data_IF_935660949739
#
_entry.id   IF_935660949739
#
_cell.length_a   1.000
_cell.length_b   1.000
_cell.length_c   1.000
_cell.angle_alpha   90.00
_cell.angle_beta   90.00
_cell.angle_gamma   90.00
#
_symmetry.space_group_name_H-M   'P 1'
#
loop_
_entity.id
_entity.type
_entity.pdbx_description
1 polymer ?
#
# COMPACT_ATOMS: atom_id res chain seq x y z
N UNK A 1 -22.28 4.46 20.89
CA UNK A 1 -21.81 2.92 20.99
C UNK A 1 -21.43 2.67 19.94
N UNK A 2 -20.28 2.71 19.32
CA UNK A 2 -19.60 2.25 17.92
C UNK A 2 -19.63 0.87 18.45
N UNK A 3 -20.52 -0.29 17.82
CA UNK A 3 -20.45 -1.60 18.25
C UNK A 3 -19.20 -2.22 17.26
N UNK A 4 -18.82 -3.71 18.03
CA UNK A 4 -17.51 -4.54 17.55
C UNK A 4 -18.07 -5.01 16.05
N UNK A 5 -19.36 -5.08 15.84
CA UNK A 5 -19.64 -5.50 14.99
C UNK A 5 -19.74 -4.43 13.44
N UNK A 6 -19.33 -3.13 13.42
CA UNK A 6 -19.21 -2.42 12.56
C UNK A 6 -17.59 -2.37 12.40
N UNK A 7 -17.30 -2.77 12.98
CA UNK A 7 -15.63 -3.19 12.76
C UNK A 7 -14.94 -4.36 11.61
N UNK A 8 -16.10 -5.40 12.43
CA UNK A 8 -15.63 -7.05 12.09
C UNK A 8 -16.53 -6.78 10.59
N UNK A 9 -17.50 -5.92 10.41
CA UNK A 9 -17.57 -5.68 9.06
C UNK A 9 -16.87 -5.15 7.93
N UNK A 10 -16.00 -3.70 8.41
CA UNK A 10 -14.95 -3.81 7.72
C UNK A 10 -13.80 -4.14 7.68
N UNK A 11 -13.62 -4.86 8.31
CA UNK A 11 -12.16 -5.69 8.31
C UNK A 11 -12.56 -6.53 7.40
N UNK A 12 -13.80 -7.28 7.33
CA UNK A 12 -13.78 -8.68 6.74
C UNK A 12 -13.37 -7.90 5.20
N UNK A 13 -14.33 -6.82 4.88
CA UNK A 13 -14.26 -5.86 4.02
C UNK A 13 -13.02 -5.21 2.98
N UNK A 14 -11.89 -4.79 3.99
CA UNK A 14 -10.87 -3.73 3.79
C UNK A 14 -9.68 -4.54 4.25
N UNK A 15 -9.81 -5.44 4.19
CA UNK A 15 -8.42 -6.19 4.87
C UNK A 15 -7.11 -6.29 3.53
N UNK A 16 -8.43 -7.41 2.48
CA UNK A 16 -7.04 -7.72 0.74
C UNK A 16 -7.25 -6.37 -0.22
N UNK A 17 -8.49 -5.20 0.09
CA UNK A 17 -7.90 -4.18 -0.59
C UNK A 17 -6.37 -3.65 0.43
N UNK A 18 -6.85 -3.39 1.61
CA UNK A 18 -5.53 -2.70 2.47
C UNK A 18 -4.76 -3.28 1.90
N UNK A 19 -4.36 -4.56 1.97
CA UNK A 19 -3.17 -5.07 1.67
C UNK A 19 -2.38 -5.26 0.11
N UNK A 20 -3.34 -4.85 -0.59
CA UNK A 20 -3.51 -4.69 -2.35
C UNK A 20 -2.67 -2.98 -2.41
N UNK A 21 -3.08 -2.42 -1.86
CA UNK A 21 -2.86 -0.89 -1.58
C UNK A 21 -1.25 -0.93 -1.15
N UNK A 22 -0.76 -1.51 -0.27
CA UNK A 22 0.43 -1.31 0.56
C UNK A 22 1.25 -2.17 -0.95
N UNK A 23 1.03 -3.29 -1.21
CA UNK A 23 2.15 -4.30 -2.16
C UNK A 23 2.09 -2.53 -3.59
N UNK A 24 0.70 -2.37 -4.15
CA UNK A 24 0.95 -1.31 -4.81
C UNK A 24 1.42 0.04 -4.40
N UNK A 25 1.99 0.26 -3.38
CA UNK A 25 2.96 1.17 -3.14
C UNK A 25 4.34 1.06 -3.14
N UNK A 26 4.61 -0.49 -3.44
CA UNK A 26 5.90 -0.72 -3.39
C UNK A 26 6.71 -1.41 -2.53
N UNK A 27 5.69 -2.35 -1.68
CA UNK A 27 5.87 -3.47 -0.61
C UNK A 27 5.80 -4.71 -1.00
N UNK A 28 6.17 -6.06 -0.56
CA UNK A 28 6.36 -7.07 -0.58
C UNK A 28 5.14 -8.15 -0.10
N UNK A 29 4.64 -8.83 -0.05
CA UNK A 29 3.22 -9.56 0.29
C UNK A 29 3.71 -9.40 2.22
N UNK A 30 4.59 -9.82 2.55
CA UNK A 30 4.22 -10.41 3.88
C UNK A 30 4.42 -9.19 4.75
N UNK A 31 5.29 -7.95 3.63
CA UNK A 31 4.83 -6.82 4.52
C UNK A 31 4.21 -5.89 4.09
N UNK A 32 3.08 -6.17 3.57
CA UNK A 32 2.05 -5.22 3.35
C UNK A 32 0.67 -6.39 3.85
N UNK A 33 1.23 -7.64 4.29
CA UNK A 33 0.29 -8.07 5.47
C UNK A 33 0.64 -8.16 6.63
N UNK A 34 1.81 -7.89 7.39
CA UNK A 34 1.51 -7.71 8.46
C UNK A 34 1.18 -5.87 8.80
N UNK A 35 2.00 -4.94 7.84
CA UNK A 35 1.23 -3.55 8.16
C UNK A 35 -0.31 -3.59 7.81
N UNK A 36 -0.83 -3.84 7.08
CA UNK A 36 -2.53 -4.22 7.15
C UNK A 36 -2.86 -4.94 8.26
N UNK A 37 -2.58 -5.61 8.94
CA UNK A 37 -2.91 -6.16 10.72
C UNK A 37 -2.37 -5.44 11.81
N UNK A 38 -1.49 -4.53 11.74
CA UNK A 38 -1.02 -3.22 12.69
C UNK A 38 -2.19 -2.15 12.40
N UNK A 39 -2.05 -1.60 11.28
CA UNK A 39 -3.24 -0.42 10.89
C UNK A 39 -4.18 -1.39 11.44
N UNK A 40 -5.22 -2.05 10.85
CA UNK A 40 -6.45 -2.99 11.55
C UNK A 40 -5.90 -3.05 12.89
N UNK A 41 -5.08 -3.20 13.91
CA UNK A 41 -5.23 -3.61 15.51
C UNK A 41 -5.63 -2.23 15.85
N UNK A 42 -4.83 -1.02 15.48
CA UNK A 42 -5.19 0.08 15.59
C UNK A 42 -6.57 0.60 15.46
N UNK A 43 -7.50 0.35 14.30
CA UNK A 43 -8.42 0.97 14.06
C UNK A 43 -8.98 0.62 15.02
N UNK A 44 -8.71 -0.89 15.22
CA UNK A 44 -9.67 -1.47 16.22
C UNK A 44 -9.93 -0.76 17.79
N UNK A 45 -8.86 -0.47 18.08
CA UNK A 45 -8.92 0.40 19.08
C UNK A 45 -9.10 1.70 19.31
N UNK A 46 -9.07 2.41 18.12
CA UNK A 46 -9.76 4.06 17.72
C UNK A 46 -11.13 3.78 17.37
N UNK A 47 -11.64 2.61 17.01
CA UNK A 47 -12.56 2.69 16.07
C UNK A 47 -13.85 4.26 16.71
N UNK A 48 -13.64 3.77 17.43
CA UNK A 48 -15.30 5.05 18.15
C UNK A 48 -14.92 6.60 17.52
N UNK A 49 -13.31 6.44 17.30
CA UNK A 49 -12.41 8.09 17.12
C UNK A 49 -12.29 7.97 15.18
N UNK A 50 -12.66 7.18 14.60
CA UNK A 50 -12.27 7.17 13.45
C UNK A 50 -13.70 7.83 12.61
N UNK A 51 -13.42 8.38 11.89
CA UNK A 51 -14.15 9.55 10.98
C UNK A 51 -13.90 8.75 9.57
N UNK A 52 -13.19 8.51 8.81
CA UNK A 52 -12.62 7.95 7.25
C UNK A 52 -11.89 7.10 7.68
N UNK A 53 -12.30 5.84 8.22
CA UNK A 53 -11.42 4.77 8.82
C UNK A 53 -10.96 3.81 7.44
N UNK A 54 -11.49 4.22 5.96
CA UNK A 54 -10.90 3.25 4.63
C UNK A 54 -9.47 4.51 4.74
N UNK A 55 -9.59 5.78 4.71
CA UNK A 55 -8.16 6.77 4.28
C UNK A 55 -7.26 6.30 5.61
N UNK A 56 -7.58 5.95 6.59
CA UNK A 56 -6.80 6.13 8.13
C UNK A 56 -6.15 4.71 8.15
N UNK A 57 -6.97 3.86 7.73
CA UNK A 57 -6.08 2.43 7.57
C UNK A 57 -4.92 2.27 6.58
N UNK A 58 -5.01 3.08 5.96
CA UNK A 58 -4.19 2.79 4.38
C UNK A 58 -3.12 4.49 4.94
N UNK A 59 -3.37 5.11 5.71
CA UNK A 59 -2.13 5.86 5.89
C UNK A 59 -1.08 5.18 7.11
N UNK A 60 -1.83 4.41 7.53
CA UNK A 60 -1.28 3.68 9.26
C UNK A 60 -0.45 2.70 8.27
N UNK A 61 -0.71 1.94 7.73
CA UNK A 61 -0.31 0.44 7.21
C UNK A 61 0.74 1.10 6.28
N UNK A 62 0.30 2.28 5.46
CA UNK A 62 1.73 2.62 4.84
C UNK A 62 2.73 3.30 5.23
N UNK A 63 2.74 4.13 6.41
CA UNK A 63 3.90 4.52 7.56
C UNK A 63 4.47 3.18 8.28
N UNK A 64 3.41 2.46 8.81
CA UNK A 64 4.13 1.04 9.18
C UNK A 64 5.05 0.38 8.16
N UNK A 65 4.84 0.43 7.04
CA UNK A 65 5.44 -0.86 6.19
C UNK A 65 6.55 0.06 5.72
N UNK A 66 6.86 1.36 5.66
CA UNK A 66 7.85 2.18 5.90
C UNK A 66 8.84 1.97 6.63
N UNK A 67 8.42 2.16 8.17
CA UNK A 67 9.22 1.79 9.09
C UNK A 67 9.96 0.86 9.10
N UNK A 68 9.16 -0.36 9.22
CA UNK A 68 9.28 -2.02 9.02
C UNK A 68 10.62 -2.19 7.78
N UNK A 69 10.16 -1.53 6.68
CA UNK A 69 11.23 -1.76 5.70
C UNK A 69 12.75 -1.12 5.68
N UNK A 70 13.06 0.30 7.43
CA UNK A 70 13.82 0.55 7.37
C UNK A 70 14.66 -0.29 8.13
N UNK A 71 14.01 -0.89 9.18
CA UNK A 71 14.72 -1.65 9.88
C UNK A 71 14.99 -3.06 9.36
N UNK A 72 14.44 -3.43 8.19
CA UNK A 72 14.51 -4.82 7.89
C UNK A 72 16.12 -4.55 6.63
N UNK A 73 16.03 -3.34 6.74
CA UNK A 73 17.33 -2.79 5.70
C UNK A 73 18.42 -2.77 6.06
N UNK A 74 18.46 -2.45 7.38
CA UNK A 74 19.56 -2.03 8.31
C UNK A 74 19.65 -3.26 8.97
N UNK A 75 18.75 -4.57 9.06
CA UNK A 75 18.86 -5.84 9.43
C UNK A 75 19.66 -6.66 8.21
N UNK A 76 19.22 -6.36 7.16
CA UNK A 76 19.87 -6.98 6.03
C UNK A 76 21.25 -6.75 5.84
N UNK A 77 21.17 -4.91 5.77
CA UNK A 77 23.36 -5.09 5.98
C UNK A 77 23.64 -5.36 7.19
N UNK A 78 23.16 -5.75 8.36
CA UNK A 78 23.86 -6.12 8.80
C UNK A 78 24.10 -8.22 8.77
N UNK A 79 23.00 -8.55 8.51
CA UNK A 79 23.20 -9.86 8.19
C UNK A 79 23.68 -10.06 6.43
N UNK A 80 23.67 -9.13 6.16
CA UNK A 80 25.02 -9.30 4.76
C UNK A 80 26.57 -9.50 4.85
N UNK A 81 26.89 -9.00 6.05
CA UNK A 81 28.01 -9.62 6.84
C UNK A 81 27.83 -10.94 7.55
N UNK A 82 26.86 -11.24 7.68
CA UNK A 82 26.31 -12.89 8.33
C UNK A 82 26.24 -13.66 7.26
N UNK A 83 25.99 -13.37 6.20
CA UNK A 83 25.77 -14.95 5.32
C UNK A 83 24.29 -14.92 4.99
N UNK A 84 23.37 -14.15 5.44
CA UNK A 84 21.60 -14.73 5.41
C UNK A 84 20.95 -14.77 4.27
N UNK A 85 20.37 -15.69 3.79
CA UNK A 85 19.48 -15.42 2.56
C UNK A 85 18.20 -15.53 2.58
N UNK A 86 17.33 -14.24 2.25
CA UNK A 86 15.68 -14.25 2.09
C UNK A 86 14.96 -15.27 1.66
N UNK A 87 14.72 -16.08 2.01
CA UNK A 87 13.38 -16.74 1.39
C UNK A 87 12.75 -16.47 0.61
N UNK A 88 12.17 -16.06 -0.45
CA UNK A 88 10.71 -15.75 -1.09
C UNK A 88 9.89 -16.55 -0.83
N UNK A 89 8.86 -16.53 0.21
CA UNK A 89 7.59 -17.58 -0.42
C UNK A 89 6.52 -16.91 -1.26
N UNK A 90 6.25 -18.39 -2.39
CA UNK A 90 5.16 -17.81 -2.64
C UNK A 90 3.92 -18.43 -2.05
N UNK A 91 2.95 -17.14 -2.06
CA UNK A 91 1.72 -17.11 -0.92
C UNK A 91 0.68 -17.61 -2.26
N UNK A 92 -0.55 -18.79 -1.82
CA UNK A 92 -0.70 -18.93 -2.72
C UNK A 92 -2.18 -17.82 -3.67
N UNK A 93 -2.21 -16.93 -2.46
CA UNK A 93 -3.05 -15.54 -2.93
C UNK A 93 -2.91 -14.96 -3.88
N UNK A 94 -1.09 -15.11 -3.90
CA UNK A 94 -0.58 -13.82 -4.51
C UNK A 94 -0.99 -14.52 -6.41
N UNK A 95 -0.74 -16.17 -6.72
CA UNK A 95 -1.24 -16.87 -7.53
C UNK A 95 -2.38 -16.70 -7.87
N UNK A 96 -3.32 -16.36 -6.84
CA UNK A 96 -4.67 -16.17 -7.39
C UNK A 96 -4.93 -14.85 -7.94
N UNK A 97 -3.54 -14.22 -8.00
CA UNK A 97 -4.10 -12.69 -8.76
C UNK A 97 -3.59 -12.29 -10.09
N UNK A 98 -2.92 -13.30 -10.84
CA UNK A 98 -2.74 -14.15 -12.27
C UNK A 98 -1.36 -12.73 -12.68
N UNK A 99 -1.11 -12.62 -13.93
CA UNK A 99 0.09 -11.96 -14.46
C UNK A 99 -0.07 -10.28 -14.71
N UNK A 100 -1.62 -10.02 -15.08
CA UNK A 100 -2.06 -8.77 -15.16
C UNK A 100 -1.71 -8.21 -13.76
N UNK A 101 -1.70 -8.35 -12.54
CA UNK A 101 -1.39 -8.13 -11.42
C UNK A 101 0.05 -7.71 -11.27
N UNK A 102 0.55 -8.84 -11.27
CA UNK A 102 2.40 -9.01 -11.38
C UNK A 102 2.29 -7.68 -12.32
N UNK A 103 2.44 -7.53 -13.33
CA UNK A 103 2.56 -6.94 -14.29
C UNK A 103 2.59 -5.34 -13.73
N UNK A 104 1.30 -5.18 -13.45
CA UNK A 104 0.94 -3.68 -12.80
C UNK A 104 1.95 -3.30 -11.71
N UNK A 105 2.36 -4.42 -10.49
CA UNK A 105 3.12 -4.18 -9.45
C UNK A 105 4.34 -4.05 -9.94
N UNK A 106 4.74 -4.50 -10.90
CA UNK A 106 6.36 -4.03 -11.80
C UNK A 106 6.14 -2.96 -12.33
N UNK A 107 4.85 -2.99 -13.10
CA UNK A 107 5.03 -1.10 -14.06
C UNK A 107 4.60 -0.01 -12.80
N UNK A 108 4.46 -0.41 -11.74
CA UNK A 108 4.06 0.68 -10.65
C UNK A 108 5.38 0.95 -9.46
N UNK A 109 5.96 -0.42 -9.56
CA UNK A 109 7.43 0.06 -9.57
C UNK A 109 8.63 0.42 -9.85
N UNK A 110 8.12 1.16 -11.14
CA UNK A 110 8.85 1.97 -12.15
C UNK A 110 8.94 2.65 -12.10
N UNK A 111 8.03 3.42 -11.21
CA UNK A 111 7.67 4.46 -10.89
C UNK A 111 8.60 5.65 -10.01
N UNK A 112 8.58 6.72 -9.67
CA UNK A 112 8.61 7.59 -9.07
C UNK A 112 8.39 7.73 -7.61
N UNK A 113 8.67 7.29 -6.22
CA UNK A 113 8.17 7.12 -5.34
C UNK A 113 6.71 8.29 -4.95
N UNK A 114 6.59 8.92 -5.22
CA UNK A 114 5.66 9.93 -5.07
C UNK A 114 4.48 9.55 -6.10
N UNK A 115 4.94 9.54 -6.89
CA UNK A 115 3.96 9.21 -8.50
C UNK A 115 3.15 7.59 -8.19
N UNK A 116 4.24 7.16 -7.49
CA UNK A 116 3.50 5.52 -7.44
C UNK A 116 2.66 5.50 -5.86
N UNK A 117 3.25 6.19 -4.80
CA UNK A 117 2.32 6.09 -3.95
C UNK A 117 0.43 6.67 -4.58
N UNK A 118 0.68 8.44 -5.16
CA UNK A 118 -0.63 8.87 -5.55
C UNK A 118 -1.56 8.13 -6.52
N UNK A 119 -0.61 7.14 -7.09
CA UNK A 119 -1.26 5.89 -8.68
C UNK A 119 -1.89 5.18 -7.28
N UNK A 120 -1.39 4.64 -5.91
CA UNK A 120 -1.97 3.23 -5.16
C UNK A 120 -3.11 3.77 -5.01
N UNK A 121 -3.26 5.25 -4.19
CA UNK A 121 -4.07 5.83 -3.45
C UNK A 121 -5.35 6.12 -4.47
N UNK A 122 -5.04 6.39 -6.10
CA UNK A 122 -6.21 6.36 -7.06
C UNK A 122 -6.86 5.28 -7.52
N UNK A 123 -5.99 3.91 -7.50
CA UNK A 123 -6.29 2.63 -7.96
C UNK A 123 -6.83 1.80 -7.29
N UNK A 124 -7.26 2.65 -5.31
CA UNK A 124 -7.93 2.30 -4.87
C UNK A 124 -9.13 2.69 -4.51
N UNK A 125 -9.35 3.83 -5.63
CA UNK A 125 -10.77 4.42 -5.49
C UNK A 125 -10.88 5.85 -4.84
N UNK A 126 -9.65 6.43 -4.52
CA UNK A 126 -9.91 8.29 -4.35
C UNK A 126 -9.91 8.92 -4.82
N UNK A 127 -10.41 9.96 -4.29
CA UNK A 127 -10.07 11.15 -5.38
C UNK A 127 -9.29 12.33 -5.36
N UNK A 128 -8.68 12.95 -5.98
CA UNK A 128 -7.42 14.16 -5.98
C UNK A 128 -7.58 14.63 -4.61
N UNK A 129 -8.64 15.03 -4.04
CA UNK A 129 -8.80 16.05 -2.55
C UNK A 129 -8.91 15.01 -1.96
N UNK A 130 -9.15 13.77 -1.69
CA UNK A 130 -9.15 13.03 -0.57
C UNK A 130 -7.24 12.64 -0.52
N UNK A 131 -6.55 12.24 -1.40
CA UNK A 131 -5.26 12.08 -2.09
C UNK A 131 -4.49 13.21 -1.17
N UNK A 132 -4.49 14.24 -1.71
CA UNK A 132 -4.23 15.45 -1.26
C UNK A 132 -3.86 15.70 0.53
N UNK A 133 -5.37 15.56 0.98
CA UNK A 133 -5.20 15.43 2.26
C UNK A 133 -4.73 14.65 2.83
N UNK A 134 -4.12 13.26 1.88
CA UNK A 134 -3.59 12.16 2.97
C UNK A 134 -2.64 12.14 2.89
N UNK A 135 -1.81 12.81 2.00
CA UNK A 135 -0.48 13.00 1.57
C UNK A 135 0.24 14.52 2.31
N UNK A 136 -0.78 15.21 2.49
CA UNK A 136 -0.26 16.78 2.88
C UNK A 136 0.24 17.71 1.87
N UNK A 137 -0.46 17.05 0.51
CA UNK A 137 0.02 17.97 -0.30
C UNK A 137 -1.39 19.08 -0.93
N UNK A 138 -0.18 19.79 -1.99
CA UNK A 138 -1.71 20.15 -2.82
C UNK A 138 -2.40 19.49 -4.04
N UNK A 139 -3.65 19.76 -3.73
CA UNK A 139 -4.37 19.19 -4.77
C UNK A 139 -3.79 19.40 -6.80
N UNK A 140 -3.00 20.40 -7.22
CA UNK A 140 -2.09 20.28 -7.89
C UNK A 140 -0.71 19.65 -8.01
N UNK A 141 0.31 19.16 -6.93
CA UNK A 141 1.08 18.37 -6.75
C UNK A 141 0.24 17.28 -6.77
N UNK A 142 -1.04 16.82 -6.37
CA UNK A 142 -1.54 15.19 -6.87
C UNK A 142 -2.12 15.03 -8.28
N UNK A 143 -2.68 16.14 -8.88
CA UNK A 143 -2.53 16.06 -10.51
C UNK A 143 -1.44 15.62 -11.30
N UNK A 144 -0.34 16.62 -10.84
CA UNK A 144 0.59 16.14 -11.52
C UNK A 144 1.67 15.23 -11.55
N UNK A 145 1.39 14.59 -10.54
CA UNK A 145 2.21 13.46 -10.08
C UNK A 145 1.13 12.08 -10.67
N UNK A 146 -0.33 12.28 -10.32
CA UNK A 146 -1.15 11.10 -11.45
C UNK A 146 -1.20 11.39 -12.85
N UNK A 147 -0.87 12.76 -13.76
CA UNK A 147 -0.59 12.81 -14.59
C UNK A 147 0.49 11.90 -14.98
N UNK A 148 1.82 12.38 -14.91
CA UNK A 148 2.99 11.42 -15.21
C UNK A 148 2.80 10.12 -14.65
N UNK A 149 2.70 9.72 -13.74
CA UNK A 149 2.21 8.46 -13.28
C UNK A 149 1.54 7.67 -14.37
N UNK A 150 0.32 8.27 -14.72
CA UNK A 150 -0.42 7.76 -16.05
C UNK A 150 0.01 7.71 -17.38
N UNK A 151 1.00 8.54 -17.73
CA UNK A 151 1.84 8.67 -18.84
C UNK A 151 3.06 7.96 -18.92
N UNK A 152 3.63 7.50 -17.74
CA UNK A 152 4.65 6.54 -17.48
C UNK A 152 3.77 4.91 -18.11
N UNK A 153 2.94 4.56 -17.01
CA UNK A 153 2.20 3.37 -17.27
C UNK A 153 1.40 3.35 -18.79
N UNK A 154 0.96 4.31 -19.18
CA UNK A 154 0.43 4.08 -20.81
C UNK A 154 1.92 3.44 -21.53
N UNK A 155 2.58 4.24 -21.70
CA UNK A 155 4.03 4.05 -22.41
C UNK A 155 4.36 2.66 -22.22
N UNK A 156 4.37 2.22 -21.40
CA UNK A 156 4.56 0.78 -20.86
C UNK A 156 3.75 -0.31 -20.94
N UNK A 157 2.69 0.12 -20.84
CA UNK A 157 1.16 -0.75 -21.13
C UNK A 157 1.10 -1.01 -23.28
N UNK A 158 1.27 -0.10 -23.84
CA UNK A 158 1.40 -0.13 -25.33
C UNK A 158 2.75 -0.48 -25.83
N UNK A 159 4.23 -1.04 -24.79
CA UNK A 159 5.18 -1.93 -25.06
C UNK A 159 5.01 -3.38 -25.05
N UNK A 160 3.51 -3.58 -24.35
CA UNK A 160 3.32 -4.87 -23.88
C UNK A 160 3.26 -5.79 -24.94
#
# INVERSE_FOLDING_TARGET
>A
MVSSEGFDEFFRRELTPLVAFVRRAGFGLEQAKDAAQEAMTRAYEEWSRLRWPRAWVRTVAYRTAVVEAARTRDGLLRAVSGGWTVSTHDDPDVAALGEEHEWLLRALGSLPERQRLVMAWFLDGFDQAEIADQLDASPTTVRSNLRHARTALKTLFDKR
#
